data_IF_266714239619
#
_entry.id   IF_266714239619
#
_cell.length_a   1.000
_cell.length_b   1.000
_cell.length_c   1.000
_cell.angle_alpha   90.00
_cell.angle_beta   90.00
_cell.angle_gamma   90.00
#
_symmetry.space_group_name_H-M   'P 1'
#
loop_
_entity.id
_entity.type
_entity.pdbx_description
1 polymer ?
#
# COMPACT_ATOMS: atom_id res chain seq x y z
N UNK A 1 16.76 -5.30 5.30
CA UNK A 1 15.53 -5.76 5.05
C UNK A 1 14.74 -6.08 6.63
N UNK A 2 13.21 -5.51 7.07
CA UNK A 2 12.53 -5.81 8.26
C UNK A 2 11.52 -6.73 7.99
N UNK A 3 11.13 -7.14 8.75
CA UNK A 3 9.82 -8.06 9.17
C UNK A 3 8.55 -7.13 9.66
N UNK A 4 7.63 -6.75 8.28
CA UNK A 4 6.70 -5.74 8.70
C UNK A 4 5.48 -6.24 8.74
N UNK A 5 4.61 -6.23 9.99
CA UNK A 5 3.31 -6.27 10.17
C UNK A 5 2.14 -5.31 9.41
N UNK A 6 1.51 -5.79 7.93
CA UNK A 6 0.82 -4.44 7.18
C UNK A 6 -0.49 -4.50 7.75
N UNK A 7 -0.94 -3.49 8.07
CA UNK A 7 -2.25 -3.24 8.64
C UNK A 7 -3.05 -2.98 7.73
N UNK A 8 -4.40 -2.95 7.51
CA UNK A 8 -5.34 -2.83 6.33
C UNK A 8 -6.02 -1.37 7.11
N UNK A 9 -5.79 -0.13 6.20
CA UNK A 9 -6.41 1.31 7.17
C UNK A 9 -7.99 1.44 6.91
N UNK A 10 -7.89 0.73 5.44
CA UNK A 10 -9.30 1.08 4.82
C UNK A 10 -9.55 -0.49 3.72
N UNK A 11 -10.41 -1.17 4.57
CA UNK A 11 -11.10 -2.40 4.08
C UNK A 11 -12.20 -2.17 2.99
N UNK A 12 -12.89 -0.84 3.09
CA UNK A 12 -14.03 -0.71 2.03
C UNK A 12 -13.53 -0.04 0.74
N UNK A 13 -12.31 0.45 0.70
CA UNK A 13 -11.55 0.71 -0.53
C UNK A 13 -11.06 -0.39 -1.22
N UNK A 14 -11.74 -0.06 -2.78
CA UNK A 14 -11.83 -1.02 -4.01
C UNK A 14 -10.21 -1.86 -3.91
N UNK A 15 -9.31 -1.24 -3.79
CA UNK A 15 -7.81 -1.77 -3.91
C UNK A 15 -7.82 -3.21 -2.66
N UNK A 16 -8.06 -2.77 -1.37
CA UNK A 16 -7.78 -2.91 -0.35
C UNK A 16 -9.01 -4.34 0.30
N UNK A 17 -10.45 -4.06 -0.56
CA UNK A 17 -11.60 -4.97 -0.20
C UNK A 17 -11.20 -6.36 -0.44
N UNK A 18 -11.41 -6.92 0.78
CA UNK A 18 -11.32 -8.27 1.32
C UNK A 18 -9.92 -8.67 1.42
N UNK A 19 -9.25 -7.58 1.92
CA UNK A 19 -8.06 -7.78 1.78
C UNK A 19 -7.95 -8.45 3.57
N UNK A 20 -6.99 -9.30 4.07
CA UNK A 20 -6.60 -9.22 5.39
C UNK A 20 -5.08 -8.56 5.65
N UNK A 21 -4.93 -8.30 6.88
CA UNK A 21 -3.66 -8.00 7.61
C UNK A 21 -2.69 -9.22 7.46
N UNK A 22 -1.22 -8.65 7.41
CA UNK A 22 -0.23 -9.74 6.62
C UNK A 22 1.70 -9.75 7.27
N UNK A 23 2.00 -10.41 7.21
CA UNK A 23 3.22 -10.02 7.80
C UNK A 23 4.58 -10.49 6.54
N UNK A 24 5.21 -9.69 5.89
CA UNK A 24 6.26 -10.12 5.06
C UNK A 24 7.45 -9.06 5.52
N UNK A 25 8.80 -10.01 5.07
CA UNK A 25 9.92 -8.78 4.89
C UNK A 25 9.84 -8.16 4.14
N UNK A 26 10.21 -6.83 3.66
CA UNK A 26 10.75 -5.97 3.11
C UNK A 26 11.35 -4.57 3.80
N UNK A 27 11.45 -3.85 2.65
CA UNK A 27 12.87 -2.55 2.84
C UNK A 27 11.72 -1.30 3.65
N UNK A 28 12.55 -1.16 4.25
CA UNK A 28 11.56 -0.04 5.50
C UNK A 28 12.16 1.71 4.96
N UNK A 29 11.32 2.77 4.80
CA UNK A 29 11.36 3.78 4.12
C UNK A 29 11.19 4.91 5.36
N UNK A 30 11.87 6.28 5.86
CA UNK A 30 11.97 6.92 6.59
C UNK A 30 11.71 8.26 5.90
N UNK A 31 10.29 8.72 5.40
CA UNK A 31 10.20 9.70 4.25
C UNK A 31 9.14 10.34 5.30
N UNK A 32 8.81 11.50 4.66
CA UNK A 32 7.56 12.29 4.74
C UNK A 32 5.90 11.58 4.78
N UNK A 33 5.38 11.18 5.45
CA UNK A 33 3.73 10.65 5.64
C UNK A 33 3.09 11.11 4.06
N UNK A 34 2.04 10.45 3.41
CA UNK A 34 0.70 10.75 3.33
C UNK A 34 -0.12 12.49 3.27
N UNK A 35 0.54 13.08 2.33
CA UNK A 35 -0.13 14.06 2.48
C UNK A 35 -1.75 14.26 3.15
N UNK A 36 -2.34 15.09 3.82
CA UNK A 36 -3.47 15.31 4.06
C UNK A 36 -4.89 14.78 3.35
N UNK A 37 -4.65 15.41 2.10
CA UNK A 37 -5.58 14.87 1.20
C UNK A 37 -5.44 13.17 0.36
N UNK A 38 -4.67 12.89 0.61
CA UNK A 38 -4.22 10.93 0.37
C UNK A 38 -5.02 10.12 1.50
N UNK A 39 -5.38 9.73 0.96
CA UNK A 39 -6.63 7.85 1.38
C UNK A 39 -5.46 7.07 1.70
N UNK A 40 -5.44 6.88 2.99
CA UNK A 40 -4.09 6.05 3.34
C UNK A 40 -4.83 4.17 3.67
N UNK A 41 -4.19 3.40 2.52
CA UNK A 41 -5.30 2.41 2.10
C UNK A 41 -4.30 0.70 3.13
N UNK A 42 -2.76 1.27 3.25
CA UNK A 42 -1.72 0.14 4.11
C UNK A 42 -1.48 0.73 5.34
N UNK A 43 -0.91 0.28 6.08
CA UNK A 43 0.24 0.47 7.45
C UNK A 43 0.90 0.21 8.24
N UNK A 44 1.60 0.42 8.61
CA UNK A 44 2.68 -0.51 9.60
C UNK A 44 2.89 0.21 11.03
N UNK A 45 3.15 -0.38 11.91
CA UNK A 45 3.76 0.27 13.43
C UNK A 45 5.57 0.09 13.27
N UNK A 46 5.91 -0.23 12.28
CA UNK A 46 7.16 -0.76 12.50
C UNK A 46 8.50 0.77 12.79
N UNK A 47 9.00 0.67 13.77
CA UNK A 47 9.93 2.12 14.09
C UNK A 47 10.41 2.59 13.16
N UNK A 48 10.99 2.19 12.41
CA UNK A 48 12.07 2.20 11.50
C UNK A 48 11.12 2.94 9.88
N UNK A 49 10.16 2.49 9.62
CA UNK A 49 9.25 2.96 9.04
C UNK A 49 8.20 4.14 9.04
N UNK A 50 7.89 5.07 7.97
CA UNK A 50 6.60 5.22 7.73
C UNK A 50 5.49 4.74 7.85
N UNK A 51 4.32 5.52 8.24
CA UNK A 51 3.26 4.43 8.76
C UNK A 51 2.75 4.11 7.52
N UNK A 52 2.36 5.47 6.78
CA UNK A 52 1.67 4.75 5.17
C UNK A 52 2.23 4.22 4.48
N UNK A 53 2.25 3.10 4.17
CA UNK A 53 2.79 1.84 2.95
C UNK A 53 2.35 1.77 1.79
N UNK A 54 0.55 2.22 1.91
CA UNK A 54 0.05 2.14 0.37
C UNK A 54 -0.96 3.65 0.45
N UNK A 55 -1.25 4.19 -0.06
CA UNK A 55 -2.79 5.87 -0.52
C UNK A 55 -2.60 5.97 -1.14
N UNK A 56 -4.00 6.54 -1.87
CA UNK A 56 -4.37 7.16 -2.67
C UNK A 56 -4.52 8.88 -2.57
N UNK A 57 -4.49 9.10 -3.73
CA UNK A 57 -4.99 10.52 -4.19
C UNK A 57 -5.38 10.98 -5.51
N UNK A 58 -6.47 12.46 -5.28
CA UNK A 58 -6.53 12.90 -6.32
C UNK A 58 -5.53 14.13 -6.45
N UNK A 59 -5.10 14.20 -8.43
CA UNK A 59 -4.48 15.07 -8.91
C UNK A 59 -5.08 16.05 -9.96
N UNK A 60 -6.02 16.80 -9.65
CA UNK A 60 -7.29 17.44 -10.69
C UNK A 60 -8.02 16.22 -11.48
N UNK A 61 -7.67 15.41 -12.37
CA UNK A 61 -8.50 14.34 -13.18
C UNK A 61 -7.95 13.16 -12.74
N UNK A 62 -6.50 13.00 -12.25
CA UNK A 62 -5.59 11.92 -12.28
C UNK A 62 -6.07 11.07 -10.83
N UNK A 63 -6.08 9.86 -10.91
CA UNK A 63 -5.99 9.18 -9.93
C UNK A 63 -4.77 9.05 -9.51
N UNK A 64 -4.17 8.76 -8.47
CA UNK A 64 -2.46 8.40 -8.25
C UNK A 64 -2.54 7.53 -7.13
N UNK A 65 -2.13 5.99 -7.55
CA UNK A 65 -1.28 5.16 -6.52
C UNK A 65 -0.61 4.97 -6.20
N UNK A 66 0.20 5.28 -4.67
CA UNK A 66 1.25 5.24 -4.25
C UNK A 66 1.32 3.99 -3.31
N UNK A 67 2.64 3.18 -3.48
CA UNK A 67 2.82 1.71 -2.77
C UNK A 67 4.60 1.62 -2.60
N UNK A 68 4.53 1.80 -1.54
CA UNK A 68 5.98 1.68 -0.98
C UNK A 68 6.38 0.13 -0.78
N UNK A 69 5.90 -0.66 -0.76
CA UNK A 69 5.94 -2.19 -0.53
C UNK A 69 7.12 -2.72 -2.65
N UNK A 70 7.72 -3.54 -2.40
CA UNK A 70 7.90 -4.64 -3.80
C UNK A 70 9.63 -4.41 -3.89
N UNK A 71 10.54 -4.53 -2.75
CA UNK A 71 11.85 -4.36 -2.68
C UNK A 71 12.46 -5.22 -3.51
N UNK A 72 12.13 -6.58 -3.43
CA UNK A 72 12.73 -7.85 -3.84
C UNK A 72 11.46 -8.88 -4.30
N UNK A 73 12.37 -10.15 -5.02
CA UNK A 73 11.17 -11.48 -5.10
C UNK A 73 10.50 -11.43 -4.06
N UNK A 74 10.52 -11.79 -2.99
CA UNK A 74 10.22 -12.06 -1.90
C UNK A 74 8.41 -11.29 -1.88
N UNK A 75 8.70 -10.19 -2.02
CA UNK A 75 7.65 -9.32 -2.15
C UNK A 75 6.69 -9.72 -3.19
N UNK A 76 7.39 -9.73 -4.44
CA UNK A 76 6.50 -10.05 -5.59
C UNK A 76 5.89 -11.48 -5.54
N UNK A 77 6.32 -12.36 -4.75
CA UNK A 77 5.73 -13.82 -4.31
C UNK A 77 4.41 -13.72 -3.71
N UNK A 78 4.38 -12.90 -2.56
CA UNK A 78 3.62 -12.76 -1.69
C UNK A 78 1.73 -12.37 -2.01
N UNK A 79 1.04 -13.23 -2.06
CA UNK A 79 -0.08 -12.84 -2.71
C UNK A 79 -0.86 -11.70 -2.54
N UNK A 80 -0.77 -11.03 -1.33
CA UNK A 80 -1.41 -10.20 -0.94
C UNK A 80 -0.98 -8.65 -1.84
N UNK A 81 0.40 -8.54 -1.58
CA UNK A 81 1.13 -7.62 -2.52
C UNK A 81 1.05 -7.74 -3.90
N UNK A 82 0.72 -8.46 -4.46
CA UNK A 82 0.03 -9.31 -5.98
C UNK A 82 -0.99 -8.67 -6.00
N UNK A 83 -1.95 -8.92 -5.14
CA UNK A 83 -3.57 -8.41 -5.06
C UNK A 83 -3.75 -7.09 -5.31
N UNK A 84 -3.09 -6.14 -4.32
CA UNK A 84 -2.80 -4.64 -3.85
C UNK A 84 -2.40 -3.98 -5.22
N UNK A 85 -1.10 -4.55 -6.02
CA UNK A 85 -0.49 -4.18 -6.89
C UNK A 85 -1.33 -4.10 -8.36
N UNK A 86 -2.13 -5.39 -8.47
CA UNK A 86 -2.73 -5.39 -9.56
C UNK A 86 -4.65 -4.84 -8.99
N UNK A 87 -5.14 -5.09 -8.15
CA UNK A 87 -5.74 -3.54 -7.83
C UNK A 87 -5.53 -2.17 -8.07
N UNK A 88 -4.71 -1.63 -7.45
CA UNK A 88 -4.16 -0.52 -7.89
C UNK A 88 -3.66 -0.11 -8.89
N UNK A 89 -3.46 -0.92 -10.02
CA UNK A 89 -3.03 -0.58 -11.32
C UNK A 89 -4.64 -0.48 -12.28
N UNK A 90 -5.52 -1.60 -11.60
CA UNK A 90 -6.98 -1.37 -12.25
C UNK A 90 -7.66 0.00 -11.88
N UNK A 91 -7.66 0.37 -10.71
CA UNK A 91 -8.20 1.48 -9.82
C UNK A 91 -7.60 2.74 -10.56
N UNK A 92 -6.34 2.82 -10.58
CA UNK A 92 -5.80 4.45 -11.20
C UNK A 92 -6.69 3.96 -12.89
N UNK A 93 -6.44 2.97 -13.56
CA UNK A 93 -7.09 3.00 -15.01
C UNK A 93 -8.87 3.07 -14.86
N UNK A 94 -9.82 3.03 -14.16
CA UNK A 94 -10.68 2.79 -13.90
C UNK A 94 -11.50 1.93 -14.53
N UNK A 95 -11.03 0.55 -13.99
CA UNK A 95 -11.43 -0.43 -14.55
C UNK A 95 -12.40 -1.39 -13.31
N UNK A 96 -11.79 -0.66 -11.80
CA UNK A 96 -12.31 -1.35 -10.62
C UNK A 96 -13.64 -0.31 -10.66
#
# INVERSE_FOLDING_TARGET
>A
NQTLEIGVADADHPITRDLEPWTQVEETYVMGEPGPDSEVLLTTAHPQSMRGLAWTRQVGRARVFCLELGHDRTAFEHPSFRGVLSRGVQWVARRL
#
